data_IF_158809046982
#
_entry.id   IF_158809046982
#
_cell.length_a   1.000
_cell.length_b   1.000
_cell.length_c   1.000
_cell.angle_alpha   90.00
_cell.angle_beta   90.00
_cell.angle_gamma   90.00
#
_symmetry.space_group_name_H-M   'P 1'
#
loop_
_entity.id
_entity.type
_entity.pdbx_description
1 polymer ?
#
# COMPACT_ATOMS: atom_id res chain seq x y z
N UNK A 1 -6.21 -20.14 -3.83
CA UNK A 1 -5.63 -19.67 -3.12
C UNK A 1 -5.37 -20.06 -2.16
N UNK A 2 -6.51 -19.82 -0.95
CA UNK A 2 -6.70 -19.37 0.12
C UNK A 2 -5.83 -20.28 1.41
N UNK A 3 -4.57 -20.92 0.89
CA UNK A 3 -3.83 -21.62 1.99
C UNK A 3 -2.62 -20.22 1.57
N UNK A 4 -1.82 -20.03 0.70
CA UNK A 4 -1.17 -18.86 0.51
C UNK A 4 -1.75 -17.63 1.10
N UNK A 5 -2.90 -16.87 1.41
CA UNK A 5 -3.36 -15.74 1.77
C UNK A 5 -2.88 -16.42 3.15
N UNK A 6 -3.22 -17.37 3.77
CA UNK A 6 -3.31 -18.02 5.44
C UNK A 6 -1.77 -17.90 5.67
N UNK A 7 -1.09 -18.15 5.02
CA UNK A 7 0.43 -18.22 5.31
C UNK A 7 1.32 -17.01 5.26
N UNK A 8 0.74 -16.21 4.26
CA UNK A 8 1.29 -14.90 4.00
C UNK A 8 0.55 -14.11 6.01
N UNK A 9 -0.58 -14.34 6.09
CA UNK A 9 -1.05 -13.55 7.18
C UNK A 9 -0.64 -14.09 8.70
N UNK A 10 -0.10 -15.28 8.47
CA UNK A 10 0.50 -16.23 9.65
C UNK A 10 2.03 -15.17 9.80
N UNK A 11 2.82 -15.23 8.84
CA UNK A 11 4.02 -14.42 8.35
C UNK A 11 3.81 -12.68 9.27
N UNK A 12 2.76 -12.04 8.62
CA UNK A 12 2.81 -11.10 9.09
C UNK A 12 2.28 -10.93 10.66
N UNK A 13 1.32 -12.00 10.87
CA UNK A 13 0.89 -12.51 12.68
C UNK A 13 2.22 -12.60 13.56
N UNK A 14 3.36 -13.27 13.10
CA UNK A 14 4.32 -13.76 13.70
C UNK A 14 5.40 -12.48 13.99
N UNK A 15 5.81 -11.62 12.40
CA UNK A 15 6.39 -10.83 12.85
C UNK A 15 5.54 -9.73 13.55
N UNK A 16 4.83 -9.29 13.54
CA UNK A 16 3.66 -8.19 14.20
C UNK A 16 3.05 -8.83 16.11
N UNK A 17 4.35 -9.77 16.76
CA UNK A 17 4.69 -10.10 17.78
C UNK A 17 3.17 -10.11 18.07
N UNK A 18 2.32 -10.90 17.41
CA UNK A 18 0.74 -10.53 17.97
C UNK A 18 0.11 -10.76 19.45
N UNK A 19 0.71 -11.54 20.30
CA UNK A 19 -0.02 -11.99 21.83
C UNK A 19 0.20 -11.03 22.92
N UNK A 20 0.94 -9.43 22.69
CA UNK A 20 0.94 -8.30 23.73
C UNK A 20 0.60 -6.61 22.92
N UNK A 21 1.69 -7.25 22.34
CA UNK A 21 1.10 -5.15 21.17
C UNK A 21 0.45 -4.81 20.91
N UNK A 22 0.44 -6.16 19.82
CA UNK A 22 -1.01 -5.79 18.92
C UNK A 22 -1.94 -4.38 19.46
N UNK A 23 -2.35 -4.17 20.01
CA UNK A 23 -3.81 -3.26 20.26
C UNK A 23 -3.04 -1.62 19.96
N UNK A 24 -2.24 -1.62 20.51
CA UNK A 24 -1.41 -0.14 20.11
C UNK A 24 -1.10 -0.42 18.52
N UNK A 25 0.04 -1.29 18.33
CA UNK A 25 0.46 -1.41 16.38
C UNK A 25 -0.39 -0.78 15.74
N UNK A 26 -1.97 -1.41 15.99
CA UNK A 26 -3.07 -1.61 15.17
C UNK A 26 -3.47 0.09 14.96
N UNK A 27 -3.15 0.36 15.70
CA UNK A 27 -3.27 2.44 15.35
C UNK A 27 -2.19 3.01 15.01
N UNK A 28 -0.83 2.16 15.03
CA UNK A 28 0.32 2.82 14.77
C UNK A 28 0.25 2.48 12.96
N UNK A 29 -0.66 1.30 12.58
CA UNK A 29 -0.23 0.91 10.85
C UNK A 29 -1.55 1.56 10.31
N UNK A 30 -2.60 2.05 11.11
CA UNK A 30 -3.68 2.51 10.78
C UNK A 30 -3.56 4.26 10.06
N UNK A 31 -2.86 4.65 11.13
CA UNK A 31 -2.00 6.04 11.29
C UNK A 31 -1.09 6.34 9.91
N UNK A 32 -0.30 5.11 9.86
CA UNK A 32 0.23 4.72 8.48
C UNK A 32 -0.27 4.93 7.38
N UNK A 33 -1.08 4.24 7.37
CA UNK A 33 -1.53 3.93 5.75
C UNK A 33 -2.87 5.05 5.48
N UNK A 34 -3.24 5.47 6.75
CA UNK A 34 -4.56 6.45 6.68
C UNK A 34 -3.97 7.97 7.36
N UNK A 35 -2.97 8.48 6.89
CA UNK A 35 -2.93 9.47 7.85
C UNK A 35 -3.93 10.70 8.60
N UNK A 36 -4.03 10.83 9.44
CA UNK A 36 -5.00 11.16 10.56
C UNK A 36 -6.34 10.73 10.68
N UNK A 37 -6.29 9.48 11.02
CA UNK A 37 -6.68 8.66 11.11
C UNK A 37 -7.50 8.20 12.69
N UNK A 38 -6.10 8.62 12.70
CA UNK A 38 -5.86 7.69 14.57
C UNK A 38 -6.19 9.26 15.62
N UNK A 39 -6.87 8.97 16.69
CA UNK A 39 -7.15 10.24 17.72
C UNK A 39 -6.43 9.81 18.96
N UNK A 40 -4.71 10.20 18.66
CA UNK A 40 -4.16 9.94 19.46
C UNK A 40 -4.28 10.19 21.20
N UNK A 41 -5.29 11.51 20.93
CA UNK A 41 -5.94 12.19 22.60
C UNK A 41 -6.99 10.73 23.28
N UNK A 42 -7.40 10.01 22.27
CA UNK A 42 -8.08 8.96 23.00
C UNK A 42 -7.11 7.21 22.64
N UNK A 43 -6.08 7.27 22.59
CA UNK A 43 -4.86 6.02 22.60
C UNK A 43 -4.41 6.17 23.61
N UNK A 44 -4.23 5.11 24.48
CA UNK A 44 -3.31 4.55 25.57
C UNK A 44 -2.37 3.76 24.99
N UNK A 45 -1.08 4.77 25.13
CA UNK A 45 0.30 3.77 24.99
C UNK A 45 0.96 2.70 25.84
N UNK A 46 1.09 1.82 25.05
CA UNK A 46 1.64 0.50 25.86
C UNK A 46 2.52 1.39 27.58
N UNK A 47 2.86 0.42 28.59
CA UNK A 47 2.22 -0.77 29.06
C UNK A 47 1.09 -0.30 29.63
N UNK A 48 -0.33 -0.58 29.35
CA UNK A 48 -1.24 -0.83 29.32
C UNK A 48 -2.09 -1.67 30.90
N UNK A 49 -1.98 -0.69 31.92
CA UNK A 49 -2.76 -1.61 33.44
C UNK A 49 -3.98 -1.99 33.47
N UNK A 50 -4.39 -0.91 33.37
CA UNK A 50 -6.24 -1.05 32.96
C UNK A 50 -6.69 -1.86 31.95
N UNK A 51 -7.86 -3.01 31.92
CA UNK A 51 -8.39 -3.32 30.78
C UNK A 51 -8.93 -2.57 30.43
N UNK A 52 -10.07 -1.67 30.44
CA UNK A 52 -10.97 -0.87 29.68
C UNK A 52 -10.09 0.03 28.71
N UNK A 53 -8.93 0.54 28.97
CA UNK A 53 -7.97 1.30 27.66
C UNK A 53 -7.59 0.21 26.70
N UNK A 54 -7.51 -1.05 26.92
CA UNK A 54 -6.93 -1.55 25.93
C UNK A 54 -8.53 -2.20 25.28
N UNK A 55 -9.54 -2.17 25.74
CA UNK A 55 -10.89 -1.53 24.48
C UNK A 55 -10.93 -0.48 24.17
N UNK A 56 -10.67 0.30 24.67
CA UNK A 56 -10.55 1.55 24.03
C UNK A 56 -9.48 1.53 22.95
N UNK A 57 -8.47 1.58 22.86
CA UNK A 57 -7.92 1.67 21.63
C UNK A 57 -8.16 0.30 20.83
N UNK A 58 -8.74 -1.16 20.65
CA UNK A 58 -9.02 -1.58 19.86
C UNK A 58 -10.39 -1.37 19.20
N UNK A 59 -11.24 -0.41 20.20
CA UNK A 59 -13.10 -0.14 19.76
C UNK A 59 -12.61 1.26 18.94
N UNK A 60 -11.74 2.25 18.66
CA UNK A 60 -10.96 2.83 18.18
C UNK A 60 -10.53 2.10 16.49
N UNK A 61 -10.09 1.02 16.70
CA UNK A 61 -9.42 0.78 15.75
C UNK A 61 -10.29 0.13 14.88
N UNK A 62 -11.37 -0.80 15.49
CA UNK A 62 -12.74 -1.27 14.67
C UNK A 62 -13.29 -0.28 14.49
N UNK A 63 -13.42 1.13 15.22
CA UNK A 63 -14.31 2.30 14.38
C UNK A 63 -13.53 2.99 12.98
N UNK A 64 -12.23 3.60 13.27
CA UNK A 64 -10.96 3.40 11.87
C UNK A 64 -11.57 2.51 10.61
N UNK A 65 -11.55 1.41 11.07
CA UNK A 65 -11.78 0.27 9.56
C UNK A 65 -13.09 0.02 9.35
N UNK A 66 -14.55 0.64 10.07
CA UNK A 66 -15.50 1.00 9.61
C UNK A 66 -15.36 2.37 9.09
N UNK A 67 -14.50 3.48 8.96
CA UNK A 67 -14.82 4.81 8.13
C UNK A 67 -13.74 4.38 7.13
N UNK A 68 -12.95 3.56 6.95
CA UNK A 68 -11.94 2.63 5.53
C UNK A 68 -13.20 1.73 5.25
N UNK A 69 -14.49 1.80 5.52
CA UNK A 69 -15.49 0.40 4.62
C UNK A 69 -14.68 -0.96 4.69
N UNK A 70 -14.23 -0.97 5.97
CA UNK A 70 -14.03 -2.55 6.40
C UNK A 70 -15.41 -3.35 6.75
N UNK A 71 -15.09 -4.71 6.51
CA UNK A 71 -16.84 -5.27 6.65
C UNK A 71 -16.45 -6.05 7.90
N UNK A 72 -16.85 -4.83 9.35
CA UNK A 72 -17.10 -5.56 10.50
C UNK A 72 -18.09 -5.74 11.42
N UNK A 73 -19.17 -6.30 10.46
CA UNK A 73 -20.18 -6.74 11.39
C UNK A 73 -20.26 -7.76 12.59
N UNK A 74 -20.91 -7.31 13.42
CA UNK A 74 -21.26 -8.19 14.77
C UNK A 74 -19.36 -8.09 15.14
N UNK A 75 -18.42 -7.24 14.87
CA UNK A 75 -17.18 -7.00 15.44
C UNK A 75 -16.82 -5.81 16.65
N UNK A 76 -16.42 -6.22 17.88
CA UNK A 76 -16.41 -5.02 18.39
C UNK A 76 -14.36 -5.28 18.90
N UNK A 77 -14.57 -3.97 19.58
CA UNK A 77 -13.17 -3.98 20.41
C UNK A 77 -12.39 -5.30 21.15
N UNK A 78 -14.00 -5.58 21.49
CA UNK A 78 -13.43 -6.97 22.78
C UNK A 78 -12.86 -8.12 22.31
N UNK A 79 -13.01 -8.07 21.31
CA UNK A 79 -12.94 -9.53 19.86
C UNK A 79 -11.60 -9.24 19.91
N UNK A 80 -10.72 -8.17 19.72
CA UNK A 80 -9.18 -8.31 19.36
C UNK A 80 -8.48 -7.88 20.93
N UNK A 81 -8.79 -7.39 21.94
CA UNK A 81 -8.49 -8.06 23.32
C UNK A 81 -8.87 -9.11 23.78
N UNK A 82 -9.32 -10.01 23.71
CA UNK A 82 -9.77 -11.41 23.63
C UNK A 82 -8.59 -12.14 22.19
N UNK A 83 -8.00 -11.42 21.36
CA UNK A 83 -7.18 -12.26 20.87
C UNK A 83 -7.71 -12.95 19.86
N UNK A 84 -9.11 -12.75 19.36
CA UNK A 84 -9.60 -13.30 18.46
C UNK A 84 -9.07 -13.88 16.87
N UNK A 85 -8.20 -14.16 16.88
CA UNK A 85 -7.24 -14.95 15.42
C UNK A 85 -7.90 -14.68 14.46
N UNK A 86 -9.16 -15.29 14.09
CA UNK A 86 -9.56 -15.46 12.75
C UNK A 86 -10.35 -13.70 12.65
N UNK A 87 -11.01 -12.92 13.39
CA UNK A 87 -11.43 -11.62 13.43
C UNK A 87 -9.97 -10.72 13.19
N UNK A 88 -9.10 -10.61 13.95
CA UNK A 88 -7.75 -10.34 13.70
C UNK A 88 -7.19 -10.69 12.47
N UNK A 89 -6.87 -11.75 11.74
CA UNK A 89 -6.89 -11.72 10.48
C UNK A 89 -6.94 -11.29 9.50
N UNK A 90 -8.93 -11.56 9.54
CA UNK A 90 -9.69 -10.58 8.55
C UNK A 90 -9.28 -9.08 8.47
N UNK A 91 -9.46 -8.52 9.71
CA UNK A 91 -9.38 -6.93 10.14
C UNK A 91 -7.75 -6.51 8.76
N UNK A 92 -6.50 -7.35 9.68
CA UNK A 92 -5.43 -7.42 8.71
C UNK A 92 -5.08 -7.48 7.01
N UNK A 93 -6.31 -8.56 6.75
CA UNK A 93 -6.14 -8.59 5.04
C UNK A 93 -6.80 -7.51 4.54
N UNK A 94 -7.90 -6.76 5.11
CA UNK A 94 -8.98 -5.92 4.74
C UNK A 94 -7.47 -4.66 4.51
N UNK A 95 -7.64 -4.43 5.49
CA UNK A 95 -5.92 -3.44 5.89
C UNK A 95 -4.84 -3.43 4.66
N UNK A 96 -4.15 -4.70 4.62
CA UNK A 96 -3.45 -4.92 3.35
C UNK A 96 -4.23 -4.45 2.16
N UNK A 97 -5.38 -5.16 1.75
CA UNK A 97 -5.94 -5.00 0.66
C UNK A 97 -6.09 -3.45 0.34
N UNK A 98 -6.58 -2.78 1.46
CA UNK A 98 -7.11 -1.36 1.47
C UNK A 98 -5.51 -0.48 0.75
N UNK A 99 -4.49 -0.51 1.85
CA UNK A 99 -3.27 0.18 1.26
C UNK A 99 -2.52 -0.20 -0.22
N UNK A 100 -3.19 -1.78 -0.25
CA UNK A 100 -2.95 -1.63 -1.59
C UNK A 100 -3.53 -0.87 -3.18
N UNK A 101 -4.76 -0.87 -2.44
CA UNK A 101 -5.39 -0.12 -3.45
C UNK A 101 -5.20 1.80 -3.04
N UNK A 102 -5.37 1.95 -1.89
CA UNK A 102 -4.94 3.60 -2.06
C UNK A 102 -3.08 4.08 -3.07
N UNK A 103 -2.52 2.87 -2.65
CA UNK A 103 -0.97 2.92 -3.72
C UNK A 103 -1.47 3.00 -5.03
N UNK A 104 -2.53 2.46 -5.28
CA UNK A 104 -2.75 2.48 -7.10
C UNK A 104 -3.52 3.60 -6.88
N UNK A 105 -4.48 4.25 -6.02
CA UNK A 105 -5.33 5.23 -6.21
C UNK A 105 -4.23 6.44 -6.17
N UNK A 106 -3.31 6.78 -5.56
CA UNK A 106 -2.25 7.57 -5.31
C UNK A 106 -1.24 7.93 -6.54
N UNK A 107 -1.06 6.76 -7.15
CA UNK A 107 -0.29 7.14 -8.53
C UNK A 107 -1.42 7.58 -9.55
N UNK A 108 -2.90 7.59 -9.69
CA UNK A 108 -3.37 7.97 -10.68
C UNK A 108 -3.88 9.46 -10.47
N UNK A 109 -3.42 10.38 -8.93
CA UNK A 109 -3.46 11.68 -8.30
C UNK A 109 -1.91 12.31 -9.50
N UNK A 110 -1.59 11.44 -9.39
CA UNK A 110 0.21 12.29 -9.51
C UNK A 110 0.14 12.10 -10.96
N UNK A 111 -0.61 11.88 -11.85
CA UNK A 111 -0.59 11.77 -13.19
C UNK A 111 -1.62 13.13 -14.03
N UNK A 112 -1.57 14.11 -13.17
CA UNK A 112 -2.30 15.28 -13.43
C UNK A 112 -3.79 15.13 -14.05
N UNK A 113 -4.72 14.14 -13.33
CA UNK A 113 -6.02 14.25 -13.58
C UNK A 113 -6.23 12.58 -14.56
N UNK A 114 -4.94 12.07 -15.14
CA UNK A 114 -5.36 10.83 -16.22
C UNK A 114 -5.10 9.67 -15.25
N UNK A 115 -6.03 8.84 -15.51
CA UNK A 115 -6.12 7.80 -14.68
C UNK A 115 -4.85 6.62 -15.06
N UNK A 116 -4.18 6.61 -13.68
CA UNK A 116 -2.68 5.58 -14.25
C UNK A 116 -3.52 3.89 -14.32
N UNK A 117 -3.44 3.17 -15.42
CA UNK A 117 -3.72 1.83 -15.99
C UNK A 117 -2.33 0.78 -15.67
N UNK A 118 -2.90 -0.67 -15.24
CA UNK A 118 -2.00 -1.37 -15.24
C UNK A 118 -0.97 -1.36 -16.49
N UNK A 119 -1.41 -0.98 -18.03
CA UNK A 119 -0.88 -0.57 -18.56
C UNK A 119 0.09 0.89 -18.68
N UNK A 120 -0.02 1.81 -18.09
CA UNK A 120 0.95 2.92 -17.69
C UNK A 120 2.00 2.54 -17.00
N UNK A 121 1.50 1.80 -15.99
CA UNK A 121 2.73 1.08 -15.39
C UNK A 121 3.59 0.24 -16.00
N UNK A 122 3.21 -0.63 -16.65
CA UNK A 122 3.71 -1.57 -17.51
C UNK A 122 4.84 -1.02 -18.31
N UNK A 123 4.31 0.24 -19.34
CA UNK A 123 5.21 0.92 -20.13
C UNK A 123 6.14 1.77 -19.12
N UNK A 124 6.01 2.08 -17.80
CA UNK A 124 6.78 2.78 -16.97
C UNK A 124 7.98 1.89 -17.24
N UNK A 125 7.78 0.49 -16.35
CA UNK A 125 8.99 0.13 -15.65
C UNK A 125 9.82 -0.50 -16.96
N UNK A 126 9.43 -0.91 -18.32
CA UNK A 126 9.93 -0.95 -19.54
C UNK A 126 11.09 0.11 -20.27
N UNK A 127 9.97 1.93 -19.95
CA UNK A 127 11.14 2.61 -19.97
C UNK A 127 11.80 2.66 -19.31
N UNK A 128 11.77 2.61 -18.13
CA UNK A 128 12.78 2.84 -16.62
C UNK A 128 14.07 1.87 -16.82
N UNK A 129 13.40 0.24 -16.98
CA UNK A 129 14.24 -0.37 -17.23
C UNK A 129 15.69 -0.07 -18.42
N UNK A 130 15.05 0.22 -19.54
CA UNK A 130 15.50 0.79 -21.20
C UNK A 130 16.53 1.48 -20.75
N UNK A 131 15.52 2.80 -20.25
CA UNK A 131 17.00 3.92 -20.30
C UNK A 131 18.52 3.48 -18.96
N UNK A 132 18.68 2.84 -18.81
CA UNK A 132 19.57 2.22 -18.06
C UNK A 132 20.87 1.13 -19.25
N UNK A 133 20.07 1.22 -20.76
CA UNK A 133 20.79 0.27 -21.51
C UNK A 133 20.59 -1.20 -21.55
N UNK A 134 19.38 -1.26 -20.42
CA UNK A 134 19.03 -2.90 -20.69
C UNK A 134 18.02 -3.35 -21.52
N UNK A 135 17.97 -4.54 -22.06
CA UNK A 135 17.38 -4.93 -23.25
C UNK A 135 15.67 -5.75 -22.51
N UNK A 136 16.60 -6.14 -21.55
CA UNK A 136 14.80 -6.50 -20.72
C UNK A 136 13.50 -5.68 -20.52
N UNK A 137 12.40 -6.54 -20.88
CA UNK A 137 11.20 -5.99 -21.20
C UNK A 137 10.00 -7.11 -21.28
N UNK A 138 8.97 -6.61 -20.59
CA UNK A 138 8.03 -7.27 -20.04
C UNK A 138 6.36 -6.94 -20.90
N UNK A 139 6.05 -8.17 -21.68
CA UNK A 139 4.56 -7.59 -22.52
C UNK A 139 3.36 -7.67 -21.28
N UNK A 140 3.63 -8.41 -20.39
CA UNK A 140 2.49 -8.57 -19.16
C UNK A 140 2.69 -8.42 -17.85
N UNK A 141 2.27 -8.53 -16.49
CA UNK A 141 2.61 -8.74 -15.42
C UNK A 141 2.33 -10.34 -14.83
N UNK A 142 1.69 -11.15 -15.52
CA UNK A 142 1.68 -12.45 -16.40
C UNK A 142 2.80 -14.00 -16.35
N UNK A 143 3.77 -12.87 -16.87
CA UNK A 143 4.63 -14.11 -17.81
C UNK A 143 5.48 -14.80 -16.82
N UNK A 144 5.76 -15.88 -17.54
CA UNK A 144 6.90 -16.96 -16.43
C UNK A 144 8.06 -16.09 -16.49
N UNK A 145 8.47 -15.39 -17.71
CA UNK A 145 9.80 -15.07 -17.32
C UNK A 145 10.28 -14.23 -16.00
N UNK A 146 9.04 -13.86 -15.53
CA UNK A 146 9.08 -13.17 -14.51
C UNK A 146 10.05 -13.01 -13.18
N UNK A 147 9.50 -14.88 -13.26
CA UNK A 147 9.92 -16.19 -11.90
C UNK A 147 11.15 -16.15 -11.49
N UNK A 148 12.00 -15.44 -12.51
CA UNK A 148 13.81 -15.40 -12.63
C UNK A 148 14.06 -14.26 -11.55
N UNK A 149 13.30 -13.10 -11.45
CA UNK A 149 13.50 -12.14 -10.71
C UNK A 149 14.54 -11.05 -11.33
N UNK A 150 15.08 -11.78 -12.23
CA UNK A 150 16.09 -10.56 -12.91
C UNK A 150 15.44 -9.12 -13.12
N UNK A 151 14.38 -8.92 -14.10
CA UNK A 151 13.79 -8.18 -14.19
C UNK A 151 13.60 -6.91 -13.33
N UNK A 152 13.00 -7.00 -11.78
CA UNK A 152 12.78 -6.81 -10.94
C UNK A 152 14.33 -5.84 -10.00
N UNK A 153 15.26 -7.03 -10.89
CA UNK A 153 16.49 -6.62 -9.78
C UNK A 153 16.98 -5.71 -10.51
N UNK A 154 16.43 -5.40 -11.85
CA UNK A 154 17.04 -4.29 -13.36
C UNK A 154 16.72 -3.09 -13.24
N UNK A 155 14.73 -3.36 -13.22
CA UNK A 155 14.15 -1.76 -12.14
C UNK A 155 14.30 -1.89 -11.09
N UNK A 156 14.81 -1.89 -9.85
CA UNK A 156 14.98 -1.93 -8.67
C UNK A 156 17.16 -1.51 -9.05
N UNK A 157 17.72 -1.90 -9.97
CA UNK A 157 19.18 -0.81 -10.23
C UNK A 157 18.47 0.42 -11.21
N UNK A 158 17.70 0.28 -11.61
CA UNK A 158 17.39 1.43 -12.53
C UNK A 158 16.83 2.79 -11.94
N UNK A 159 16.17 2.35 -10.41
CA UNK A 159 15.80 3.40 -9.83
C UNK A 159 16.38 4.08 -8.59
N UNK A 160 17.24 2.90 -8.44
CA UNK A 160 18.58 3.39 -7.59
C UNK A 160 19.64 2.42 -7.64
N UNK A 161 20.52 2.84 -8.46
CA UNK A 161 22.17 2.11 -8.37
C UNK A 161 22.81 1.40 -7.26
N UNK A 162 22.62 2.13 -5.98
CA UNK A 162 23.19 1.49 -5.29
C UNK A 162 22.67 0.66 -4.40
N UNK A 163 21.65 0.13 -4.72
CA UNK A 163 21.03 -0.82 -4.10
C UNK A 163 20.80 -2.51 -3.84
N UNK A 164 21.11 -2.48 -5.07
CA UNK A 164 21.46 -3.78 -5.88
C UNK A 164 22.69 -4.04 -6.06
N UNK A 165 23.33 -4.85 -5.31
CA UNK A 165 24.48 -5.81 -5.29
C UNK A 165 24.35 -7.10 -6.80
N UNK A 166 25.01 -6.90 -7.41
CA UNK A 166 24.73 -7.96 -8.61
C UNK A 166 25.90 -8.82 -8.06
N UNK A 167 26.61 -9.36 -7.05
CA UNK A 167 27.41 -10.36 -6.71
C UNK A 167 26.14 -11.25 -5.82
N UNK A 168 25.21 -10.66 -5.72
CA UNK A 168 24.53 -11.46 -4.58
C UNK A 168 23.10 -12.07 -5.40
N UNK A 169 23.15 -11.70 -6.91
CA UNK A 169 22.17 -12.33 -8.24
C UNK A 169 22.43 -13.24 -8.62
N UNK A 170 21.63 -14.23 -8.32
CA UNK A 170 21.83 -15.37 -9.40
C UNK A 170 21.00 -15.22 -10.78
N UNK A 171 20.80 -16.55 -11.13
CA UNK A 171 20.36 -16.33 -13.07
C UNK A 171 18.68 -16.61 -12.62
N UNK A 172 18.40 -17.55 -11.70
CA UNK A 172 16.89 -17.84 -11.45
C UNK A 172 16.41 -18.68 -12.57
N UNK A 173 17.72 -19.84 -13.07
CA UNK A 173 16.88 -20.60 -14.15
C UNK A 173 16.31 -22.15 -12.55
N UNK A 174 17.10 -22.69 -11.76
CA UNK A 174 16.14 -23.36 -10.65
C UNK A 174 15.44 -22.59 -9.22
N UNK A 175 14.74 -23.61 -8.51
CA UNK A 175 13.70 -22.76 -7.79
C UNK A 175 14.26 -22.42 -6.92
N UNK A 176 15.52 -22.45 -5.78
CA UNK A 176 16.33 -22.06 -5.33
C UNK A 176 16.79 -20.64 -5.38
N UNK A 177 17.74 -21.02 -6.38
CA UNK A 177 17.93 -19.52 -7.45
C UNK A 177 16.71 -18.46 -7.79
N UNK A 178 15.70 -18.84 -7.88
CA UNK A 178 14.32 -17.83 -8.26
C UNK A 178 14.02 -17.84 -6.89
N UNK A 179 13.96 -18.25 -6.10
CA UNK A 179 13.78 -18.11 -3.99
C UNK A 179 14.92 -17.22 -3.82
N UNK A 180 16.27 -17.18 -3.78
CA UNK A 180 17.07 -16.32 -3.29
C UNK A 180 16.68 -15.06 -4.36
N UNK A 181 16.99 -15.10 -5.47
CA UNK A 181 16.49 -13.74 -5.93
C UNK A 181 15.21 -12.79 -5.55
N UNK A 182 13.89 -13.52 -5.47
CA UNK A 182 12.51 -13.06 -4.97
C UNK A 182 13.03 -12.87 -3.47
N UNK A 183 13.34 -13.87 -2.33
CA UNK A 183 13.49 -12.87 -1.28
C UNK A 183 14.67 -11.39 -1.40
N UNK A 184 15.62 -11.85 -2.24
CA UNK A 184 16.70 -10.51 -2.11
C UNK A 184 15.83 -8.97 -2.49
N UNK A 185 14.64 -9.08 -3.83
CA UNK A 185 14.14 -8.26 -4.24
C UNK A 185 13.31 -7.66 -3.47
N UNK A 186 12.45 -8.75 -2.37
CA UNK A 186 11.25 -7.89 -1.22
C UNK A 186 12.15 -7.31 -0.12
N UNK A 187 13.38 -7.57 -0.01
CA UNK A 187 14.77 -7.26 1.18
C UNK A 187 14.58 -5.13 0.65
N UNK A 188 15.48 -5.54 -1.15
CA UNK A 188 15.50 -3.91 -1.57
C UNK A 188 14.51 -3.75 -1.71
N UNK A 189 13.50 -3.55 -1.90
CA UNK A 189 12.52 -2.77 -2.22
C UNK A 189 12.01 -2.21 -1.40
N UNK A 190 12.09 -2.88 0.38
CA UNK A 190 11.55 -2.91 1.66
C UNK A 190 12.34 -2.13 1.84
N UNK A 191 13.79 -1.95 1.76
CA UNK A 191 15.18 -0.74 2.00
C UNK A 191 14.84 0.10 1.68
N UNK A 192 14.38 0.29 0.23
CA UNK A 192 13.73 1.74 -0.48
C UNK A 192 12.57 2.10 0.27
N UNK A 193 11.84 1.77 0.63
CA UNK A 193 10.80 2.13 1.87
C UNK A 193 9.36 1.79 0.75
N UNK A 194 9.65 0.70 -0.09
CA UNK A 194 8.48 0.03 -1.15
C UNK A 194 7.35 -0.39 0.38
N UNK A 195 6.23 -0.12 0.60
CA UNK A 195 5.16 -0.63 1.54
C UNK A 195 4.47 -1.75 1.03
N UNK A 196 5.55 -2.64 1.03
CA UNK A 196 5.26 -4.23 0.18
C UNK A 196 5.00 -5.43 1.18
N UNK A 197 3.62 -6.22 1.10
CA UNK A 197 3.45 -7.44 1.66
C UNK A 197 3.86 -8.74 0.77
N UNK A 198 4.55 -8.68 -0.17
CA UNK A 198 4.90 -10.01 -1.35
C UNK A 198 5.89 -11.16 -0.13
N UNK A 199 5.36 -12.37 -0.75
CA UNK A 199 6.15 -13.23 -0.44
C UNK A 199 6.93 -13.98 -1.14
N UNK A 200 8.26 -14.42 -1.48
CA UNK A 200 9.32 -15.07 -2.65
C UNK A 200 8.00 -15.43 -3.24
N UNK A 201 7.17 -16.78 -3.33
CA UNK A 201 6.92 -17.44 -3.59
C UNK A 201 5.63 -16.42 -3.86
N UNK A 202 5.05 -15.45 -4.39
CA UNK A 202 4.42 -14.33 -4.86
C UNK A 202 5.16 -14.34 -6.41
N UNK A 203 6.60 -14.35 -6.54
CA UNK A 203 7.35 -13.91 -7.21
C UNK A 203 7.42 -14.80 -8.47
N UNK A 204 8.04 -16.05 -7.64
CA UNK A 204 8.43 -17.08 -7.69
C UNK A 204 6.95 -17.89 -8.88
N UNK A 205 5.62 -17.61 -8.85
CA UNK A 205 4.66 -18.52 -9.23
C UNK A 205 3.69 -17.13 -9.87
N UNK A 206 4.81 -16.28 -10.39
CA UNK A 206 4.29 -15.01 -11.30
C UNK A 206 2.73 -14.79 -10.86
N UNK A 207 2.71 -14.39 -9.15
CA UNK A 207 1.02 -13.89 -8.99
C UNK A 207 0.70 -12.64 -8.88
N UNK A 208 0.25 -12.34 -10.79
CA UNK A 208 -0.12 -10.86 -11.59
C UNK A 208 -0.53 -9.86 -10.09
N UNK A 209 -1.48 -9.91 -9.20
CA UNK A 209 -1.92 -8.99 -8.40
C UNK A 209 -0.58 -8.29 -7.46
N UNK A 210 0.40 -9.11 -7.26
CA UNK A 210 1.32 -9.44 -6.33
C UNK A 210 2.36 -8.42 -7.13
N UNK A 211 3.01 -9.17 -8.33
CA UNK A 211 4.10 -8.41 -8.63
C UNK A 211 3.25 -6.91 -9.28
N UNK A 212 2.09 -6.71 -10.02
CA UNK A 212 1.96 -5.56 -10.38
C UNK A 212 1.72 -4.33 -8.61
N UNK A 213 1.58 -4.51 -7.92
CA UNK A 213 1.96 -3.89 -6.56
C UNK A 213 3.22 -3.55 -6.12
N UNK A 214 4.10 -5.14 -6.90
CA UNK A 214 5.41 -4.55 -6.09
C UNK A 214 5.71 -3.34 -7.55
N UNK A 215 5.21 -3.64 -8.62
CA UNK A 215 5.76 -2.46 -10.13
C UNK A 215 5.52 -1.22 -9.50
N UNK A 216 4.01 -1.13 -9.11
CA UNK A 216 3.63 0.47 -8.75
C UNK A 216 3.95 1.06 -7.25
N UNK A 217 4.39 -0.38 -5.95
CA UNK A 217 5.04 0.84 -5.61
C UNK A 217 6.62 0.96 -5.52
N UNK A 218 7.55 0.75 -6.78
CA UNK A 218 8.44 0.74 -7.11
C UNK A 218 8.74 2.26 -7.88
N UNK A 219 7.30 2.34 -8.46
CA UNK A 219 6.93 3.58 -9.20
C UNK A 219 6.69 4.50 -8.72
N UNK A 220 5.71 4.90 -7.39
CA UNK A 220 5.60 5.33 -6.82
C UNK A 220 6.65 5.99 -5.82
N UNK A 221 7.91 5.12 -5.49
CA UNK A 221 8.65 5.85 -4.62
C UNK A 221 9.67 6.28 -5.64
N UNK A 222 10.32 5.94 -6.95
CA UNK A 222 10.71 7.10 -7.85
C UNK A 222 9.76 7.99 -8.12
N UNK A 223 9.12 8.17 -8.39
CA UNK A 223 8.18 9.48 -8.87
C UNK A 223 8.55 10.28 -7.40
N UNK A 224 8.15 10.34 -6.35
CA UNK A 224 8.06 11.29 -4.82
C UNK A 224 9.84 11.53 -4.87
N UNK A 225 10.59 10.79 -5.20
CA UNK A 225 12.08 11.23 -5.36
C UNK A 225 12.29 12.05 -6.32
N UNK A 226 11.72 12.22 -7.54
CA UNK A 226 12.01 12.58 -8.44
C UNK A 226 11.09 14.31 -8.21
N UNK A 227 10.26 14.31 -7.28
CA UNK A 227 9.51 15.74 -6.62
C UNK A 227 10.50 16.63 -5.77
N UNK A 228 11.32 15.68 -4.59
CA UNK A 228 12.07 16.07 -3.98
C UNK A 228 13.42 16.45 -4.51
N UNK A 229 14.16 15.74 -5.30
CA UNK A 229 15.56 16.41 -6.35
C UNK A 229 15.14 17.39 -6.77
N UNK A 230 13.61 17.54 -7.93
CA UNK A 230 13.14 18.96 -8.01
C UNK A 230 13.43 20.30 -7.59
N UNK A 231 13.10 20.53 -5.99
CA UNK A 231 12.96 21.42 -5.69
C UNK A 231 14.42 22.45 -5.12
N UNK A 232 15.63 21.34 -5.59
CA UNK A 232 16.64 21.40 -5.47
C UNK A 232 17.64 22.41 -5.95
N UNK A 233 17.22 23.37 -6.55
CA UNK A 233 18.92 24.07 -7.47
C UNK A 233 19.14 26.01 -6.84
N UNK A 234 19.46 26.13 -6.99
CA UNK A 234 20.28 27.40 -5.91
C UNK A 234 19.99 28.92 -7.35
N UNK A 235 19.70 29.88 -6.63
CA UNK A 235 19.90 31.09 -7.54
C UNK A 235 20.78 31.40 -8.14
N UNK A 236 21.08 32.07 -9.12
CA UNK A 236 22.66 32.66 -10.01
C UNK A 236 22.30 33.81 -8.90
N UNK A 237 23.66 34.00 -8.23
CA UNK A 237 24.10 35.47 -7.71
C UNK A 237 24.00 35.84 -8.70
N UNK A 238 23.92 37.50 -8.81
CA UNK A 238 24.20 38.68 -9.97
C UNK A 238 25.19 40.03 -8.96
N UNK A 239 26.03 40.08 -9.18
CA UNK A 239 27.03 40.69 -8.24
C UNK A 239 26.93 42.32 -9.34
N UNK A 240 27.49 43.31 -8.89
CA UNK A 240 27.73 44.40 -9.00
C UNK A 240 27.59 44.90 -10.46
N UNK A 241 26.98 46.01 -10.61
CA UNK A 241 27.12 47.18 -11.83
C UNK A 241 26.92 48.75 -11.11
N UNK A 242 27.44 49.38 -11.07
CA UNK A 242 27.58 51.18 -10.75
C UNK A 242 26.92 52.09 -11.75
N UNK A 243 26.02 52.67 -10.94
CA UNK A 243 26.45 53.91 -11.86
C UNK A 243 25.56 55.20 -10.67
N UNK A 244 25.78 56.78 -11.12
CA UNK A 244 25.75 57.33 -9.99
C UNK A 244 24.28 58.35 -9.97
N UNK A 245 24.32 58.57 -8.53
CA UNK A 245 23.61 60.26 -8.25
C UNK A 245 22.96 61.19 -8.92
N UNK A 246 22.18 62.18 -8.90
CA UNK A 246 21.56 62.45 -7.33
C UNK A 246 20.32 63.37 -7.19
N UNK A 247 20.34 63.44 -5.59
CA UNK A 247 19.18 64.38 -5.05
C UNK A 247 17.67 64.05 -5.09
N UNK A 248 17.34 65.50 -4.10
CA UNK A 248 16.22 65.42 -2.92
C UNK A 248 15.41 64.41 -2.15
N UNK A 249 15.37 65.25 -0.94
CA UNK A 249 14.49 65.63 0.00
C UNK A 249 13.66 66.58 0.26
N UNK A 250 12.67 66.41 1.09
CA UNK A 250 12.08 65.67 2.24
C UNK A 250 10.80 65.59 2.84
N UNK A 251 10.23 65.23 3.63
CA UNK A 251 9.41 64.59 4.54
C UNK A 251 8.36 66.30 4.46
N UNK A 252 7.30 66.24 5.83
CA UNK A 252 6.41 64.89 5.77
C UNK A 252 4.93 65.75 6.26
N UNK A 253 4.17 63.90 6.68
CA UNK A 253 2.60 64.98 7.49
C UNK A 253 1.97 63.71 7.61
N UNK A 254 1.52 63.30 8.63
CA UNK A 254 0.44 62.43 9.06
C UNK A 254 -1.20 63.46 9.36
N UNK A 255 -2.10 63.02 9.63
CA UNK A 255 -2.80 61.95 10.35
C UNK A 255 -4.30 61.15 9.46
N UNK A 256 -4.83 60.47 10.17
CA UNK A 256 -5.32 60.29 11.50
C UNK A 256 -6.51 58.85 11.16
N UNK A 257 -6.80 58.67 12.35
CA UNK A 257 -8.60 57.80 12.34
C UNK A 257 -8.88 56.65 11.72
N UNK A 258 -8.73 55.42 12.43
CA UNK A 258 -9.54 54.70 12.93
C UNK A 258 -11.57 55.44 13.32
N UNK A 259 -12.58 54.50 12.91
CA UNK A 259 -12.62 53.36 13.70
C UNK A 259 -13.15 51.91 13.14
N UNK A 260 -13.34 51.05 13.85
CA UNK A 260 -14.43 49.99 13.66
C UNK A 260 -15.56 50.06 14.69
N UNK A 261 -16.01 48.87 15.36
CA UNK A 261 -16.92 48.06 14.91
C UNK A 261 -18.80 47.93 14.48
N UNK A 262 -18.88 46.76 13.88
CA UNK A 262 -20.71 46.25 14.31
C UNK A 262 -20.63 44.78 13.49
N UNK A 263 -20.70 43.93 14.30
CA UNK A 263 -21.50 43.11 15.21
C UNK A 263 -23.04 42.36 14.00
N UNK A 264 -22.61 41.05 14.49
CA UNK A 264 -23.86 40.08 13.92
C UNK A 264 -24.13 39.94 12.38
N UNK A 265 -23.99 38.68 12.30
CA UNK A 265 -24.48 37.42 12.98
C UNK A 265 -25.41 36.24 12.01
N UNK A 266 -25.37 35.10 12.38
CA UNK A 266 -26.29 34.28 11.93
C UNK A 266 -25.78 33.33 10.61
N UNK A 267 -25.49 31.77 10.76
CA UNK A 267 -25.27 30.79 10.19
C UNK A 267 -25.80 30.46 8.91
N UNK A 268 -24.75 29.74 8.30
CA UNK A 268 -25.93 28.60 7.12
C UNK A 268 -25.27 27.44 7.05
N UNK A 269 -25.38 26.13 7.46
CA UNK A 269 -25.07 24.70 7.30
C UNK A 269 -25.43 24.64 5.30
N UNK A 270 -24.49 24.53 4.92
CA UNK A 270 -24.73 23.94 3.69
C UNK A 270 -24.42 22.24 3.68
N UNK A 271 -25.02 21.38 3.71
CA UNK A 271 -25.14 19.61 3.40
C UNK A 271 -24.26 19.62 1.97
N UNK A 272 -23.29 19.19 1.40
CA UNK A 272 -23.04 18.77 -0.07
C UNK A 272 -22.72 17.33 0.53
N UNK A 273 -22.96 15.87 0.01
CA UNK A 273 -23.22 14.61 0.44
C UNK A 273 -23.67 13.49 -0.85
N UNK A 274 -22.99 13.89 -1.91
CA UNK A 274 -23.79 13.48 -3.06
C UNK A 274 -22.78 13.62 -4.41
N UNK A 275 -21.95 13.20 -4.96
CA UNK A 275 -22.30 11.33 -5.49
C UNK A 275 -21.02 9.93 -5.29
N UNK A 276 -21.73 8.94 -4.56
CA UNK A 276 -21.14 7.66 -5.23
C UNK A 276 -21.91 6.97 -6.35
N UNK A 277 -21.73 7.00 -7.66
CA UNK A 277 -22.74 5.74 -8.01
C UNK A 277 -21.82 4.56 -8.28
N UNK A 278 -22.25 3.50 -7.95
CA UNK A 278 -22.25 2.14 -8.29
C UNK A 278 -21.80 1.33 -9.29
N UNK A 279 -20.73 0.61 -8.50
CA UNK A 279 -20.24 -0.43 -9.69
C UNK A 279 -20.58 -1.37 -9.05
N UNK A 280 -21.45 -2.14 -9.07
CA UNK A 280 -21.96 -3.89 -8.80
C UNK A 280 -21.11 -4.84 -9.87
N UNK A 281 -20.65 -5.86 -9.61
CA UNK A 281 -20.32 -7.26 -10.22
C UNK A 281 -21.06 -8.45 -9.75
N UNK A 282 -21.91 -8.72 -10.33
CA UNK A 282 -22.22 -10.08 -9.44
C UNK A 282 -20.90 -11.28 -9.69
N UNK A 283 -21.80 -11.84 -8.58
CA UNK A 283 -20.77 -13.30 -8.25
C UNK A 283 -22.34 -14.37 -8.50
N UNK A 284 -21.69 -14.98 -10.07
CA UNK A 284 -22.21 -15.88 -10.39
C UNK A 284 -21.49 -17.30 -10.33
N UNK A 285 -21.82 -18.18 -8.88
CA UNK A 285 -21.61 -19.18 -8.44
C UNK A 285 -22.59 -20.03 -9.30
N UNK A 286 -21.88 -20.71 -10.10
CA UNK A 286 -22.79 -22.14 -10.72
C UNK A 286 -22.63 -23.61 -9.74
N UNK A 287 -23.94 -23.69 -9.47
CA UNK A 287 -23.77 -25.01 -8.73
C UNK A 287 -24.23 -26.43 -9.74
N UNK A 288 -23.56 -27.00 -10.03
CA UNK A 288 -23.70 -28.51 -10.46
C UNK A 288 -24.31 -29.39 -9.25
N UNK A 289 -25.53 -29.60 -9.39
CA UNK A 289 -26.03 -30.92 -8.74
C UNK A 289 -26.04 -31.91 -9.95
N UNK A 290 -25.26 -32.72 -9.33
CA UNK A 290 -25.78 -34.38 -10.05
C UNK A 290 -26.35 -35.34 -9.29
N UNK A 291 -27.56 -35.54 -9.82
CA UNK A 291 -28.71 -36.68 -8.89
C UNK A 291 -27.45 -37.93 -8.86
N UNK A 292 -27.64 -38.58 -7.52
CA UNK A 292 -27.37 -40.18 -7.58
C UNK A 292 -28.62 -40.82 -8.24
N UNK A 293 -28.31 -42.24 -9.53
CA UNK A 293 -29.16 -43.00 -9.54
C UNK A 293 -28.38 -44.27 -9.03
N UNK A 294 -29.19 -45.42 -8.94
CA UNK A 294 -28.66 -46.71 -8.98
C UNK A 294 -28.87 -47.73 -9.64
N UNK A 295 -27.72 -48.54 -9.99
CA UNK A 295 -27.41 -49.57 -10.49
C UNK A 295 -26.74 -50.65 -9.54
N UNK A 296 -27.25 -52.00 -10.06
CA UNK A 296 -27.18 -53.61 -9.51
C UNK A 296 -26.22 -54.17 -10.40
N UNK A 297 -25.72 -55.52 -9.49
CA UNK A 297 -25.26 -56.59 -10.71
C UNK A 297 -23.83 -56.49 -10.67
N UNK A 298 -22.70 -57.11 -10.69
CA UNK A 298 -23.11 -58.82 -10.21
C UNK A 298 -21.95 -59.25 -9.52
N UNK A 299 -22.39 -60.49 -8.29
CA UNK A 299 -20.74 -61.27 -7.60
C UNK A 299 -20.79 -62.25 -8.70
N UNK A 300 -19.35 -62.81 -9.04
CA UNK A 300 -19.40 -63.92 -9.56
C UNK A 300 -18.21 -65.20 -7.87
N UNK A 301 -18.53 -65.61 -7.80
CA UNK A 301 -17.54 -66.72 -6.57
C UNK A 301 -16.38 -66.99 -7.47
N UNK A 302 -15.80 -67.48 -6.08
CA UNK A 302 -14.10 -68.76 -6.59
C UNK A 302 -13.40 -68.98 -4.86
N UNK A 303 -13.82 -69.93 -4.58
CA UNK A 303 -13.53 -71.02 -3.44
C UNK A 303 -12.05 -71.07 -3.55
N UNK A 304 -11.99 -71.36 -2.24
CA UNK A 304 -11.10 -72.05 -1.68
C UNK A 304 -10.83 -74.00 -1.95
N UNK A 305 -10.51 -74.89 -2.64
CA UNK A 305 -9.24 -75.99 -2.73
C UNK A 305 -9.70 -76.38 -3.90
#
# INVERSE_FOLDING_TARGET
MSCNLNARLHYLAHELDLTYSCRWLLLEVLDKVSPGSVNWKHASKPPIKMPFRKVENCNQVIKIGRQLKFSLVNVGGNDIVQGNKKLILAFLWQLMRYNMLQLLKNLRSHSQGKEITDMDILNWVNNKVKSTGRISQIDNFKHKSLSSGIFFLELLSAVEPRVVNWNLVTKGENDDEKRLNATYIISVARKLGCSIFLLPEDIMEVNQKMILTLAASVMYWSLQKAAEDGESSPSPANGSTCTSTPDASPAPSTPDASPAPSISGEEESSSLASDVSNLNIDDTASNDTVSSQVENVDSPSGEHE
#
